data_IF_619344566293
#
_entry.id   IF_619344566293
#
_cell.length_a   1.000
_cell.length_b   1.000
_cell.length_c   1.000
_cell.angle_alpha   90.00
_cell.angle_beta   90.00
_cell.angle_gamma   90.00
#
_symmetry.space_group_name_H-M   'P 1'
#
loop_
_entity.id
_entity.type
_entity.pdbx_description
1 polymer ?
#
# COMPACT_ATOMS: atom_id res chain seq x y z
N UNK A 1 12.78 6.73 -3.68
CA UNK A 1 14.12 5.85 -3.69
C UNK A 1 15.15 6.32 -3.01
N UNK A 2 15.45 7.51 -3.11
CA UNK A 2 16.92 8.39 -2.79
C UNK A 2 16.76 8.24 -1.26
N UNK A 3 15.74 8.70 -0.57
CA UNK A 3 15.51 8.96 0.93
C UNK A 3 16.09 7.41 1.94
N UNK A 4 15.98 6.15 1.30
CA UNK A 4 15.55 4.89 1.94
C UNK A 4 17.19 4.89 2.34
N UNK A 5 17.80 4.77 0.69
CA UNK A 5 18.78 4.40 0.79
C UNK A 5 19.96 5.41 1.42
N UNK A 6 19.78 6.78 1.25
CA UNK A 6 20.69 7.81 2.56
C UNK A 6 20.36 6.95 4.14
N UNK A 7 19.27 7.03 4.42
CA UNK A 7 19.17 6.50 5.80
C UNK A 7 19.33 5.05 6.34
N UNK A 8 19.79 4.15 5.13
CA UNK A 8 20.80 3.42 5.40
C UNK A 8 22.03 2.92 5.38
N UNK A 9 22.52 4.07 4.46
CA UNK A 9 23.70 4.42 4.72
C UNK A 9 24.01 5.56 5.59
N UNK A 10 23.39 6.06 6.24
CA UNK A 10 23.64 7.01 7.51
C UNK A 10 23.56 5.78 8.89
N UNK A 11 23.08 4.93 8.73
CA UNK A 11 22.43 4.09 9.91
C UNK A 11 23.79 3.39 9.46
N UNK A 12 24.48 2.79 8.66
CA UNK A 12 25.57 1.97 7.96
C UNK A 12 27.20 2.57 8.93
N UNK A 13 27.09 4.12 8.63
CA UNK A 13 27.97 5.04 8.86
C UNK A 13 28.01 5.02 10.55
N UNK A 14 26.90 5.27 11.24
CA UNK A 14 26.82 5.01 13.23
C UNK A 14 27.14 3.42 13.28
N UNK A 15 26.53 3.03 13.09
CA UNK A 15 27.44 1.35 13.54
C UNK A 15 28.90 1.35 12.95
N UNK A 16 29.41 1.59 12.24
CA UNK A 16 30.85 1.41 11.67
C UNK A 16 31.40 2.29 13.15
N UNK A 17 30.99 3.69 13.19
CA UNK A 17 31.76 4.52 14.00
C UNK A 17 31.28 4.01 15.34
N UNK A 18 30.62 3.23 15.90
CA UNK A 18 30.12 2.64 16.98
C UNK A 18 30.86 1.19 17.56
N UNK A 19 31.09 0.36 16.51
CA UNK A 19 32.11 -0.37 16.23
C UNK A 19 33.39 0.05 16.45
N UNK A 20 33.98 0.82 15.78
CA UNK A 20 35.46 1.52 15.99
C UNK A 20 35.66 2.42 17.34
N UNK A 21 34.63 2.90 18.20
CA UNK A 21 34.43 3.22 19.36
C UNK A 21 34.07 2.13 20.44
N UNK A 22 33.89 1.06 20.07
CA UNK A 22 34.00 0.06 21.04
C UNK A 22 35.67 -0.48 21.07
N UNK A 23 35.65 -0.94 20.01
CA UNK A 23 37.48 -1.57 19.94
C UNK A 23 38.13 -0.16 20.25
N UNK A 24 38.07 0.82 20.16
CA UNK A 24 38.93 2.12 21.12
C UNK A 24 39.63 1.79 22.37
N UNK A 25 37.48 1.60 22.84
CA UNK A 25 37.92 1.60 24.25
C UNK A 25 38.11 0.15 25.27
N UNK A 26 38.07 -0.65 24.25
CA UNK A 26 38.80 -2.15 24.71
C UNK A 26 40.24 -1.86 24.65
N UNK A 27 40.76 -0.36 23.87
CA UNK A 27 42.07 -0.40 23.97
C UNK A 27 43.01 -1.11 22.32
N UNK A 28 42.24 -1.46 21.17
CA UNK A 28 42.33 -1.89 19.91
C UNK A 28 42.21 -0.66 19.15
N UNK A 29 43.09 -0.73 18.64
CA UNK A 29 43.20 0.44 17.28
C UNK A 29 43.14 -0.38 15.98
N UNK A 30 42.03 -0.53 15.43
CA UNK A 30 42.13 -1.28 13.57
C UNK A 30 42.85 0.11 12.70
N UNK A 31 43.32 -0.10 11.76
CA UNK A 31 43.58 0.44 10.33
C UNK A 31 42.30 0.42 9.53
N UNK A 32 42.55 1.74 8.80
CA UNK A 32 40.79 2.34 8.38
C UNK A 32 40.51 1.22 7.33
N UNK A 33 41.97 0.48 6.78
CA UNK A 33 41.16 -0.96 6.05
C UNK A 33 40.69 -1.78 6.55
N UNK A 34 41.39 -2.30 7.50
CA UNK A 34 40.84 -3.33 8.69
C UNK A 34 39.67 -3.18 9.08
N UNK A 35 39.61 -2.00 9.83
CA UNK A 35 37.86 -1.74 10.14
C UNK A 35 36.45 -1.83 9.15
N UNK A 36 36.82 -1.50 7.63
CA UNK A 36 35.85 -1.74 6.84
C UNK A 36 36.09 -3.65 6.35
N UNK A 37 37.01 -3.94 6.62
CA UNK A 37 36.89 -5.46 6.56
C UNK A 37 35.81 -6.06 7.98
N UNK A 38 36.35 -5.76 8.74
CA UNK A 38 35.71 -6.21 10.02
C UNK A 38 33.88 -5.62 9.90
N UNK A 39 33.51 -4.98 9.29
CA UNK A 39 31.93 -4.75 8.89
C UNK A 39 31.43 -5.94 7.96
N UNK A 40 32.00 -6.53 7.24
CA UNK A 40 31.92 -7.87 5.71
C UNK A 40 30.72 -8.80 6.45
N UNK A 41 30.87 -9.20 7.85
CA UNK A 41 29.75 -9.86 8.11
C UNK A 41 29.43 -9.86 9.56
N UNK A 42 29.36 -8.81 9.78
CA UNK A 42 29.11 -7.77 10.89
C UNK A 42 27.28 -7.91 10.90
N UNK A 43 26.34 -7.99 11.27
CA UNK A 43 24.69 -8.02 11.24
C UNK A 43 24.14 -6.63 10.57
N UNK A 44 23.79 -6.85 9.93
CA UNK A 44 23.01 -4.96 9.17
C UNK A 44 22.18 -4.66 9.89
N UNK A 45 21.59 -5.30 10.92
CA UNK A 45 20.55 -4.34 12.52
C UNK A 45 21.67 -5.12 13.49
N UNK A 46 22.99 -5.29 14.20
CA UNK A 46 23.35 -5.73 14.83
C UNK A 46 22.25 -5.06 16.51
N UNK A 47 22.13 -6.14 17.39
CA UNK A 47 21.84 -6.01 18.70
C UNK A 47 22.94 -4.91 19.40
N UNK A 48 22.27 -4.11 20.23
CA UNK A 48 22.84 -2.43 21.05
C UNK A 48 24.09 -3.61 22.13
N UNK A 49 24.18 -4.70 22.49
CA UNK A 49 25.10 -5.62 23.38
C UNK A 49 26.31 -5.62 22.55
N UNK A 50 26.22 -5.46 21.49
CA UNK A 50 28.05 -5.57 20.75
C UNK A 50 28.55 -4.79 20.87
N UNK A 51 28.05 -3.20 21.30
CA UNK A 51 28.56 -2.05 21.56
C UNK A 51 29.57 -1.89 23.24
N UNK A 52 29.21 -2.71 23.53
CA UNK A 52 28.89 -2.96 25.23
C UNK A 52 29.67 -4.27 26.05
N UNK A 53 29.96 -5.42 24.61
CA UNK A 53 30.79 -6.44 25.01
C UNK A 53 32.83 -5.92 24.81
N UNK A 54 33.15 -7.00 25.56
CA UNK A 54 34.51 -6.48 25.54
C UNK A 54 35.41 -7.05 25.05
N UNK A 55 36.33 -6.78 24.38
CA UNK A 55 37.16 -7.35 23.29
C UNK A 55 38.70 -7.46 23.34
N UNK A 56 39.38 -8.98 23.15
CA UNK A 56 40.67 -9.18 23.99
C UNK A 56 40.97 -9.18 22.81
N UNK A 57 41.25 -8.89 21.37
CA UNK A 57 42.13 -8.96 20.47
C UNK A 57 40.94 -8.52 19.33
N UNK A 58 41.68 -7.96 17.98
CA UNK A 58 40.94 -7.72 16.95
C UNK A 58 40.17 -9.35 15.62
N UNK A 59 41.29 -10.17 16.12
CA UNK A 59 40.93 -11.47 15.63
C UNK A 59 40.28 -12.29 16.54
N UNK A 60 39.78 -12.03 17.85
CA UNK A 60 38.26 -12.46 18.51
C UNK A 60 37.37 -11.83 18.45
N UNK A 61 37.76 -10.67 17.76
CA UNK A 61 36.48 -9.74 17.48
C UNK A 61 35.74 -10.42 15.80
N UNK A 62 37.08 -10.48 14.82
CA UNK A 62 36.37 -11.11 13.61
C UNK A 62 36.14 -12.23 13.68
N UNK A 63 36.49 -12.93 14.28
CA UNK A 63 36.14 -14.97 14.72
C UNK A 63 34.71 -14.77 15.01
N UNK A 64 34.33 -13.81 15.47
CA UNK A 64 32.52 -14.01 15.63
C UNK A 64 31.87 -13.80 14.95
N UNK A 65 32.19 -12.73 13.72
CA UNK A 65 31.28 -12.61 12.50
C UNK A 65 31.60 -13.21 11.13
N UNK A 66 31.57 -14.61 11.05
CA UNK A 66 31.62 -15.50 9.52
C UNK A 66 30.08 -15.57 9.45
N UNK A 67 30.32 -16.28 7.90
CA UNK A 67 28.80 -16.26 7.33
C UNK A 67 27.79 -17.16 7.92
N UNK A 68 27.91 -17.78 8.57
CA UNK A 68 27.33 -18.90 9.53
C UNK A 68 27.34 -18.09 10.91
N UNK A 69 27.52 -16.87 11.44
CA UNK A 69 27.61 -16.28 12.65
C UNK A 69 25.98 -16.00 12.74
N UNK A 70 25.24 -16.23 14.20
CA UNK A 70 24.47 -15.58 14.81
C UNK A 70 24.58 -14.95 15.74
N UNK A 71 26.14 -14.09 16.03
CA UNK A 71 26.59 -13.38 17.37
C UNK A 71 25.71 -12.24 16.91
N UNK A 72 25.21 -11.56 17.92
CA UNK A 72 24.67 -10.07 17.69
C UNK A 72 23.72 -9.82 16.80
N UNK A 73 22.69 -10.75 16.28
CA UNK A 73 21.87 -10.91 15.31
C UNK A 73 20.55 -10.38 16.62
N UNK A 74 19.34 -9.56 16.23
CA UNK A 74 18.65 -9.32 16.83
C UNK A 74 17.60 -10.47 16.66
N UNK A 75 17.18 -10.88 17.95
CA UNK A 75 15.90 -12.04 17.51
C UNK A 75 14.60 -11.65 17.05
N UNK A 76 13.70 -12.71 16.55
CA UNK A 76 12.81 -12.71 15.79
C UNK A 76 12.02 -11.83 16.73
N UNK A 77 11.93 -12.38 18.35
CA UNK A 77 10.91 -11.78 19.27
C UNK A 77 10.94 -10.39 19.56
N UNK A 78 12.39 -10.01 19.89
CA UNK A 78 12.88 -8.68 19.48
C UNK A 78 12.20 -7.48 18.53
N UNK A 79 12.41 -8.00 16.68
CA UNK A 79 11.95 -7.56 15.69
C UNK A 79 10.59 -7.30 15.54
N UNK A 80 9.70 -8.70 16.38
CA UNK A 80 8.12 -8.36 16.26
C UNK A 80 7.67 -7.77 17.35
N UNK A 81 8.51 -7.49 18.52
CA UNK A 81 8.11 -6.64 19.46
C UNK A 81 8.13 -5.18 19.21
N UNK A 82 9.14 -4.57 18.17
CA UNK A 82 9.57 -3.57 17.58
C UNK A 82 8.67 -3.13 16.49
N UNK A 83 8.59 -3.77 16.11
CA UNK A 83 7.55 -3.61 14.67
C UNK A 83 6.30 -3.25 14.94
N UNK A 84 5.36 -3.54 16.01
CA UNK A 84 4.23 -2.83 16.73
C UNK A 84 4.43 -1.18 16.82
N UNK A 85 5.67 -0.46 17.10
CA UNK A 85 5.70 0.79 16.85
C UNK A 85 6.13 1.74 15.85
N UNK A 86 6.03 0.88 14.90
CA UNK A 86 6.09 1.75 13.73
C UNK A 86 4.20 1.84 13.52
N UNK A 87 4.24 3.08 12.83
CA UNK A 87 2.96 4.24 12.59
C UNK A 87 2.67 3.77 11.42
N UNK A 88 1.46 3.32 11.11
CA UNK A 88 0.95 3.36 9.98
C UNK A 88 -0.03 3.62 9.31
N UNK A 89 -0.43 4.29 8.76
CA UNK A 89 -1.83 4.75 8.58
C UNK A 89 -2.58 3.92 7.72
N UNK A 90 -3.65 3.56 7.93
CA UNK A 90 -4.93 3.39 7.06
C UNK A 90 -6.13 3.88 6.64
N UNK A 91 -6.28 4.16 5.24
CA UNK A 91 -7.82 4.47 4.88
C UNK A 91 -9.23 3.49 5.35
N UNK A 92 -8.78 2.19 5.74
CA UNK A 92 -9.53 1.49 5.90
C UNK A 92 -10.25 0.99 7.54
N UNK A 93 -8.86 1.81 8.45
CA UNK A 93 -9.31 1.62 9.84
C UNK A 93 -8.17 2.15 10.56
N UNK A 94 -8.70 2.85 11.37
CA UNK A 94 -7.66 4.06 12.15
C UNK A 94 -6.70 3.50 13.10
N UNK A 95 -6.79 2.27 13.76
CA UNK A 95 -5.76 1.84 14.89
C UNK A 95 -5.18 0.32 14.36
N UNK A 96 -4.41 0.80 12.97
CA UNK A 96 -3.63 -0.09 12.21
C UNK A 96 -2.54 -0.59 13.07
N UNK A 97 -2.15 -1.75 13.30
CA UNK A 97 -1.38 -2.93 13.64
C UNK A 97 -0.42 -3.28 13.32
N UNK A 98 0.57 -3.01 12.83
CA UNK A 98 1.45 -3.68 11.51
C UNK A 98 2.29 -5.03 12.51
N UNK A 99 1.97 -6.37 11.93
CA UNK A 99 3.20 -7.10 12.17
C UNK A 99 3.57 -8.02 10.99
N UNK A 100 4.76 -8.58 11.75
CA UNK A 100 5.50 -9.64 10.73
C UNK A 100 4.19 -9.97 9.59
N UNK A 101 3.73 -10.83 10.34
CA UNK A 101 2.73 -11.60 9.58
C UNK A 101 1.91 -11.22 8.76
N UNK A 102 1.40 -9.59 8.97
CA UNK A 102 1.24 -8.98 7.46
C UNK A 102 1.70 -8.02 6.86
N UNK A 103 3.41 -8.03 6.94
CA UNK A 103 4.16 -7.66 6.03
C UNK A 103 4.48 -8.80 5.89
N UNK A 104 4.54 -10.02 5.59
CA UNK A 104 4.44 -11.39 4.99
C UNK A 104 3.41 -11.73 3.55
N UNK A 105 2.49 -11.56 4.66
CA UNK A 105 1.33 -11.50 3.39
C UNK A 105 1.21 -10.52 2.36
N UNK A 106 1.50 -8.98 2.75
CA UNK A 106 1.74 -8.01 1.27
C UNK A 106 3.34 -8.45 1.06
N UNK A 107 3.79 -8.98 1.28
CA UNK A 107 5.23 -9.45 0.37
C UNK A 107 4.83 -10.62 -0.33
N UNK A 108 4.35 -11.51 0.26
CA UNK A 108 3.73 -12.35 -0.64
C UNK A 108 2.59 -12.72 -1.46
N UNK A 109 1.92 -11.99 -1.39
CA UNK A 109 0.85 -10.73 -2.23
C UNK A 109 1.38 -10.30 -3.64
N UNK A 110 1.70 -9.15 -3.05
CA UNK A 110 2.91 -8.06 -4.26
C UNK A 110 4.04 -9.11 -5.27
N UNK A 111 4.37 -9.94 -4.18
CA UNK A 111 5.40 -10.64 -5.62
C UNK A 111 4.64 -11.67 -6.34
N UNK A 112 3.94 -12.14 -5.66
CA UNK A 112 2.80 -13.11 -6.43
C UNK A 112 2.12 -12.36 -7.54
N UNK A 113 1.77 -10.94 -7.17
CA UNK A 113 0.93 -10.16 -8.46
C UNK A 113 2.07 -9.71 -9.51
N UNK A 114 3.44 -9.57 -8.63
CA UNK A 114 4.57 -9.55 -9.88
C UNK A 114 5.37 -10.47 -10.92
N UNK A 115 4.47 -11.42 -10.31
CA UNK A 115 4.64 -13.15 -11.32
C UNK A 115 5.94 -13.87 -10.83
N UNK A 116 6.42 -13.32 -9.25
CA UNK A 116 7.63 -14.17 -9.10
C UNK A 116 6.84 -15.82 -8.04
N UNK A 117 7.73 -16.59 -8.96
CA UNK A 117 7.54 -17.84 -8.68
C UNK A 117 7.48 -18.19 -7.10
N UNK A 118 7.07 -19.53 -6.37
CA UNK A 118 6.64 -19.56 -5.17
C UNK A 118 8.47 -19.68 -4.06
N UNK A 119 9.01 -20.29 -5.25
CA UNK A 119 10.18 -20.48 -4.77
C UNK A 119 11.10 -19.58 -3.77
N UNK A 120 10.45 -18.28 -4.82
CA UNK A 120 11.53 -16.91 -4.55
C UNK A 120 10.80 -16.36 -3.80
N UNK A 121 9.19 -16.36 -3.90
CA UNK A 121 8.24 -16.06 -2.67
C UNK A 121 8.70 -16.73 -0.99
N UNK A 122 9.15 -17.47 -1.04
CA UNK A 122 9.58 -18.52 -0.18
C UNK A 122 10.85 -18.16 0.46
N UNK A 123 11.88 -17.91 -0.29
CA UNK A 123 13.02 -17.34 -0.15
C UNK A 123 13.25 -15.99 0.55
N UNK A 124 12.30 -15.00 -0.18
CA UNK A 124 12.12 -13.74 0.68
C UNK A 124 11.32 -13.17 1.50
N UNK A 125 10.56 -14.36 2.35
CA UNK A 125 9.68 -13.97 3.79
C UNK A 125 10.32 -14.87 4.34
N UNK A 126 10.52 -16.07 3.99
CA UNK A 126 10.75 -17.15 5.00
C UNK A 126 10.15 -17.72 5.33
N UNK A 127 9.33 -18.35 4.93
CA UNK A 127 8.12 -19.41 4.68
C UNK A 127 8.62 -20.22 3.63
N UNK A 128 7.34 -21.48 4.07
CA UNK A 128 7.56 -22.60 3.15
C UNK A 128 7.68 -22.40 1.83
N UNK A 129 7.53 -22.91 0.83
CA UNK A 129 7.49 -23.05 -0.33
C UNK A 129 5.87 -23.41 -0.52
N UNK A 130 5.38 -24.31 0.00
CA UNK A 130 4.03 -25.18 0.00
C UNK A 130 2.74 -23.81 0.58
N UNK A 131 3.49 -23.17 1.88
CA UNK A 131 2.72 -21.96 1.73
C UNK A 131 2.78 -20.58 1.35
N UNK A 132 3.90 -20.26 0.08
CA UNK A 132 3.83 -19.86 -0.92
C UNK A 132 2.91 -19.53 -1.63
N UNK A 133 2.78 -21.03 -2.26
CA UNK A 133 1.67 -21.48 -3.22
C UNK A 133 0.94 -21.25 -3.53
N UNK A 134 -0.02 -21.12 -2.35
CA UNK A 134 -1.47 -20.32 -1.59
C UNK A 134 -1.81 -18.86 -2.34
N UNK A 135 -0.36 -17.94 -2.51
CA UNK A 135 -0.76 -16.66 -3.16
C UNK A 135 -0.78 -16.74 -4.49
N UNK A 136 0.00 -17.77 -5.35
CA UNK A 136 0.09 -18.00 -6.83
C UNK A 136 -1.38 -19.06 -7.31
N UNK A 137 -1.69 -19.92 -6.60
CA UNK A 137 -2.74 -20.43 -6.95
C UNK A 137 -3.79 -19.92 -7.40
N UNK A 138 -4.16 -18.84 -6.63
CA UNK A 138 -5.43 -18.24 -6.68
C UNK A 138 -4.65 -16.73 -7.82
N UNK A 139 -5.24 -17.24 -8.97
CA UNK A 139 -5.24 -16.38 -9.93
C UNK A 139 -5.69 -14.67 -10.08
N UNK A 140 -4.55 -13.80 -10.14
CA UNK A 140 -5.00 -12.67 -9.88
C UNK A 140 -6.13 -12.05 -10.67
N UNK A 141 -6.26 -12.31 -11.78
CA UNK A 141 -7.45 -12.15 -12.19
C UNK A 141 -8.93 -12.25 -11.90
N UNK A 142 -8.59 -14.09 -11.35
CA UNK A 142 -10.31 -14.19 -10.41
C UNK A 142 -10.21 -13.80 -9.47
N UNK A 143 -9.42 -13.46 -8.83
CA UNK A 143 -9.40 -12.40 -7.34
C UNK A 143 -9.81 -11.41 -7.56
N UNK A 144 -9.20 -10.34 -8.73
CA UNK A 144 -9.99 -9.04 -9.19
C UNK A 144 -10.94 -8.88 -9.66
N UNK A 145 -11.78 -10.13 -10.09
CA UNK A 145 -12.96 -9.90 -10.94
C UNK A 145 -14.02 -10.12 -9.29
N UNK A 146 -13.41 -11.41 -8.56
CA UNK A 146 -14.13 -11.27 -7.00
C UNK A 146 -14.20 -10.36 -6.65
N UNK A 147 -13.33 -9.31 -6.31
CA UNK A 147 -13.22 -8.04 -5.65
C UNK A 147 -14.30 -7.06 -6.28
N UNK A 148 -14.39 -7.35 -7.76
CA UNK A 148 -14.58 -6.20 -8.45
C UNK A 148 -16.42 -6.55 -8.61
N UNK A 149 -16.76 -7.70 -8.89
CA UNK A 149 -18.01 -8.08 -8.49
C UNK A 149 -19.13 -8.04 -7.22
N UNK A 150 -17.85 -8.66 -6.23
CA UNK A 150 -19.12 -8.32 -4.64
C UNK A 150 -18.56 -6.91 -4.03
N UNK A 151 -17.70 -5.67 -4.25
CA UNK A 151 -17.60 -4.50 -3.79
C UNK A 151 -19.06 -4.11 -5.22
N UNK A 152 -18.66 -4.50 -5.87
CA UNK A 152 -20.12 -3.87 -7.31
C UNK A 152 -21.45 -3.87 -6.54
N UNK A 153 -21.80 -5.52 -5.91
CA UNK A 153 -23.14 -4.98 -5.37
C UNK A 153 -23.20 -5.14 -4.32
N UNK A 154 -22.66 -4.78 -3.14
CA UNK A 154 -23.03 -4.12 -2.13
C UNK A 154 -23.04 -2.40 -2.10
N UNK A 155 -22.01 -2.12 -3.56
CA UNK A 155 -22.23 -0.48 -3.86
C UNK A 155 -23.54 -0.69 -4.01
N UNK A 156 -24.31 -0.94 -5.49
CA UNK A 156 -25.16 -0.91 -5.84
C UNK A 156 -26.62 -1.01 -4.81
N UNK A 157 -26.31 -2.25 -4.02
CA UNK A 157 -27.34 -2.11 -3.05
C UNK A 157 -27.59 -1.00 -2.36
N UNK A 158 -26.58 -0.60 -1.75
CA UNK A 158 -26.11 0.75 -1.22
C UNK A 158 -26.30 2.48 -1.60
N UNK A 159 -26.04 2.39 -2.59
CA UNK A 159 -26.41 3.86 -3.54
C UNK A 159 -27.64 3.45 -4.03
N UNK A 160 -28.94 2.33 -4.01
CA UNK A 160 -30.37 2.50 -4.40
C UNK A 160 -30.78 1.83 -3.42
N UNK A 161 -30.75 1.40 -2.37
CA UNK A 161 -31.76 1.03 -1.59
C UNK A 161 -32.48 2.37 -0.15
N UNK A 162 -32.28 3.24 -0.81
CA UNK A 162 -32.71 4.34 0.00
C UNK A 162 -32.62 5.66 -0.49
N UNK A 163 -34.06 5.67 -1.48
CA UNK A 163 -34.28 7.11 -1.97
C UNK A 163 -33.24 7.73 -3.11
N UNK A 164 -33.68 7.93 -3.88
CA UNK A 164 -33.20 8.71 -5.43
C UNK A 164 -33.28 9.93 -4.49
N UNK A 165 -32.50 10.87 -3.68
CA UNK A 165 -33.10 12.20 -3.48
C UNK A 165 -32.31 13.44 -4.26
N UNK A 166 -33.84 13.97 -4.75
CA UNK A 166 -34.05 15.34 -5.31
C UNK A 166 -33.21 16.02 -4.55
N UNK A 167 -31.80 16.14 -4.68
CA UNK A 167 -30.66 17.35 -3.89
C UNK A 167 -31.33 18.40 -3.35
N UNK A 168 -31.23 18.18 -1.96
CA UNK A 168 -30.87 20.01 -1.34
C UNK A 168 -29.70 20.13 -1.60
N UNK A 169 -29.34 21.74 -1.80
CA UNK A 169 -28.30 22.04 -2.67
C UNK A 169 -27.12 22.09 -1.33
N UNK A 170 -27.05 21.55 -0.77
CA UNK A 170 -25.88 21.91 0.84
C UNK A 170 -24.82 20.47 0.34
N UNK A 171 -25.30 19.53 -0.42
CA UNK A 171 -24.40 18.59 -0.33
C UNK A 171 -24.40 17.61 -1.84
N UNK A 172 -24.17 18.81 -2.53
CA UNK A 172 -23.87 18.10 -4.37
C UNK A 172 -22.68 17.84 -4.39
N UNK A 173 -22.50 16.91 -5.70
CA UNK A 173 -21.42 16.87 -5.75
C UNK A 173 -21.33 17.38 -7.49
N UNK A 174 -19.95 17.80 -7.52
CA UNK A 174 -20.36 18.87 -8.99
C UNK A 174 -19.11 18.13 -10.35
N UNK A 175 -19.26 17.87 -11.39
CA UNK A 175 -18.28 18.08 -12.15
C UNK A 175 -17.67 19.03 -12.54
N UNK A 176 -16.30 19.14 -13.62
CA UNK A 176 -15.50 19.96 -13.30
C UNK A 176 -16.63 21.27 -14.40
N UNK A 177 -17.85 21.01 -14.59
CA UNK A 177 -18.40 22.41 -15.61
C UNK A 177 -19.21 22.77 -14.54
N UNK A 178 -19.43 22.56 -13.16
CA UNK A 178 -19.69 22.42 -12.25
C UNK A 178 -21.55 22.23 -12.30
N UNK A 179 -21.98 21.56 -12.79
CA UNK A 179 -22.85 20.42 -13.33
C UNK A 179 -23.12 19.44 -12.24
N UNK A 180 -24.56 19.63 -11.44
CA UNK A 180 -24.58 18.16 -10.25
C UNK A 180 -24.50 16.72 -11.00
N UNK A 181 -23.80 15.91 -10.52
CA UNK A 181 -23.40 14.79 -10.66
C UNK A 181 -24.00 13.80 -9.67
N UNK A 182 -24.39 14.27 -8.82
CA UNK A 182 -25.11 13.25 -7.04
C UNK A 182 -24.84 14.24 -5.83
N UNK A 183 -25.35 13.47 -5.58
CA UNK A 183 -25.14 13.57 -3.67
C UNK A 183 -24.76 12.99 -2.96
N UNK A 184 -24.31 13.33 -2.03
CA UNK A 184 -23.79 12.77 -0.48
C UNK A 184 -25.29 12.21 0.69
N UNK A 185 -25.24 11.33 0.98
CA UNK A 185 -26.81 10.51 1.54
C UNK A 185 -26.07 11.34 3.47
N UNK A 186 -24.77 11.00 3.72
CA UNK A 186 -24.85 11.92 4.81
C UNK A 186 -23.60 12.83 4.85
N UNK A 187 -23.27 14.30 4.84
CA UNK A 187 -22.24 15.31 4.39
C UNK A 187 -21.20 14.89 5.54
N UNK A 188 -21.83 14.35 7.36
CA UNK A 188 -20.94 14.74 8.52
C UNK A 188 -19.89 13.77 7.94
N UNK A 189 -20.14 12.01 7.52
CA UNK A 189 -19.10 11.45 7.31
C UNK A 189 -18.22 11.85 5.95
N UNK A 190 -18.46 12.82 5.12
CA UNK A 190 -17.55 13.08 4.21
C UNK A 190 -16.68 14.55 4.98
N UNK A 191 -16.41 14.84 5.85
CA UNK A 191 -15.44 15.16 6.87
C UNK A 191 -14.48 14.92 7.22
N UNK A 192 -14.33 13.87 7.26
CA UNK A 192 -13.22 13.44 7.40
C UNK A 192 -12.88 12.46 6.62
N UNK A 193 -13.17 12.31 5.44
CA UNK A 193 -12.64 11.39 3.98
C UNK A 193 -11.49 11.95 3.54
N UNK A 194 -10.90 11.12 3.85
CA UNK A 194 -9.28 11.31 2.95
C UNK A 194 -9.02 10.45 1.99
N UNK A 195 -9.85 10.66 0.53
CA UNK A 195 -9.48 10.65 -0.42
C UNK A 195 -9.47 11.28 -1.23
N UNK A 196 -7.98 10.77 -2.12
CA UNK A 196 -6.97 12.06 -2.53
C UNK A 196 -7.40 11.81 -3.96
N UNK A 197 -8.48 11.33 -4.74
CA UNK A 197 -8.86 11.28 -5.87
C UNK A 197 -9.69 12.92 -6.33
N UNK A 198 -10.09 13.59 -5.38
CA UNK A 198 -10.96 14.84 -5.15
C UNK A 198 -12.22 14.12 -5.59
N UNK A 199 -13.07 15.37 -5.75
CA UNK A 199 -14.49 15.07 -6.44
C UNK A 199 -14.57 15.62 -7.69
N UNK A 200 -15.28 14.93 -8.80
CA UNK A 200 -16.63 13.91 -8.15
C UNK A 200 -15.69 12.57 -8.02
N UNK A 201 -14.67 12.46 -8.68
CA UNK A 201 -14.07 11.08 -9.49
C UNK A 201 -14.09 10.34 -7.86
N UNK A 202 -13.37 10.97 -6.84
CA UNK A 202 -13.23 10.27 -5.62
C UNK A 202 -14.33 9.46 -4.91
N UNK A 203 -15.50 10.22 -5.81
CA UNK A 203 -16.77 9.76 -5.03
C UNK A 203 -17.77 8.63 -5.93
N UNK A 204 -17.18 8.11 -6.90
CA UNK A 204 -17.68 6.82 -7.72
C UNK A 204 -16.99 5.65 -6.90
N UNK A 205 -17.91 4.69 -6.69
CA UNK A 205 -17.79 3.73 -5.53
C UNK A 205 -17.46 3.29 -4.31
N UNK A 206 -18.21 5.46 -3.28
CA UNK A 206 -18.11 5.60 -2.28
C UNK A 206 -19.75 4.83 -1.82
N UNK A 207 -19.69 4.25 -1.25
CA UNK A 207 -20.98 4.11 -0.16
C UNK A 207 -21.93 5.08 -0.11
N UNK A 208 -21.48 6.32 0.27
CA UNK A 208 -22.10 7.78 1.08
C UNK A 208 -22.33 8.20 -0.53
N UNK A 209 -21.99 7.69 -1.85
CA UNK A 209 -22.11 8.65 -2.80
C UNK A 209 -23.76 8.05 -3.81
N UNK A 210 -24.66 9.38 -3.57
CA UNK A 210 -25.50 9.05 -4.41
C UNK A 210 -25.86 9.46 -6.38
N UNK A 211 -25.70 8.78 -7.35
CA UNK A 211 -26.14 9.28 -8.20
C UNK A 211 -26.84 9.61 -8.51
N UNK A 212 -27.03 10.69 -9.63
CA UNK A 212 -28.26 11.45 -10.28
C UNK A 212 -28.73 11.07 -10.94
N UNK A 213 -30.12 10.55 -11.63
CA UNK A 213 -30.15 9.68 -12.62
C UNK A 213 -29.80 10.47 -14.17
N UNK A 214 -30.23 11.81 -13.83
CA UNK A 214 -29.97 12.35 -15.35
C UNK A 214 -29.10 12.79 -15.33
N UNK A 215 -27.73 12.82 -14.25
CA UNK A 215 -26.63 13.60 -14.70
C UNK A 215 -25.26 13.07 -16.05
N UNK A 216 -24.72 14.28 -16.75
CA UNK A 216 -23.62 13.92 -17.64
C UNK A 216 -22.70 13.16 -16.79
N UNK A 217 -22.84 11.38 -16.83
CA UNK A 217 -21.72 10.77 -16.15
C UNK A 217 -21.21 10.49 -17.04
N UNK A 218 -21.44 10.57 -18.20
CA UNK A 218 -20.53 10.03 -19.78
C UNK A 218 -19.40 11.32 -19.63
N UNK A 219 -19.39 12.61 -19.04
CA UNK A 219 -18.65 13.85 -19.17
C UNK A 219 -17.81 13.63 -18.52
N UNK A 220 -18.14 12.91 -17.29
CA UNK A 220 -16.87 12.52 -16.39
C UNK A 220 -16.04 11.51 -16.73
N UNK A 221 -16.37 10.54 -17.28
CA UNK A 221 -16.32 9.46 -17.97
C UNK A 221 -14.84 9.68 -18.40
N UNK A 222 -15.75 10.26 -19.85
CA UNK A 222 -14.52 11.09 -20.89
C UNK A 222 -13.22 11.78 -20.65
N UNK A 223 -13.54 12.74 -19.29
CA UNK A 223 -12.42 13.43 -18.08
C UNK A 223 -11.47 12.53 -17.66
N UNK A 224 -11.70 11.63 -16.86
CA UNK A 224 -11.40 10.09 -16.36
C UNK A 224 -10.37 9.49 -17.16
N UNK A 225 -10.78 9.07 -18.38
CA UNK A 225 -10.47 8.62 -19.64
C UNK A 225 -9.18 9.34 -19.91
N UNK A 226 -9.20 10.47 -20.16
CA UNK A 226 -8.28 11.26 -20.65
C UNK A 226 -7.31 11.68 -19.57
N UNK A 227 -7.42 11.73 -18.11
CA UNK A 227 -6.51 12.10 -17.08
C UNK A 227 -5.87 10.97 -17.13
N UNK A 228 -6.29 9.70 -17.66
CA UNK A 228 -5.41 8.38 -17.53
C UNK A 228 -4.89 8.02 -18.78
N UNK A 229 -5.13 8.95 -19.66
CA UNK A 229 -3.95 8.91 -21.25
C UNK A 229 -2.85 9.82 -21.12
N UNK A 230 -3.35 10.95 -20.02
CA UNK A 230 -1.92 11.59 -19.83
C UNK A 230 -1.14 11.33 -18.68
N UNK A 231 -1.39 10.66 -17.57
CA UNK A 231 -1.00 10.25 -16.75
C UNK A 231 -0.03 8.66 -17.45
N UNK A 232 -0.41 8.01 -18.19
CA UNK A 232 0.26 6.56 -19.02
C UNK A 232 1.10 7.10 -19.85
N UNK A 233 1.38 8.37 -20.38
CA UNK A 233 2.07 9.13 -21.30
C UNK A 233 3.14 9.64 -20.67
N UNK A 234 2.83 10.19 -18.97
CA UNK A 234 4.04 11.04 -18.47
C UNK A 234 5.02 10.05 -17.69
N UNK A 235 6.52 10.10 -17.74
CA UNK A 235 7.46 9.20 -17.83
C UNK A 235 7.11 7.79 -16.58
N UNK A 236 7.52 6.91 -16.44
CA UNK A 236 7.26 6.01 -15.49
C UNK A 236 8.15 6.29 -13.87
N UNK A 237 7.80 6.92 -13.14
CA UNK A 237 8.01 6.98 -11.87
C UNK A 237 6.75 5.86 -11.35
N UNK A 238 7.29 4.89 -10.25
CA UNK A 238 6.80 3.73 -9.80
C UNK A 238 5.52 4.75 -8.74
N UNK A 239 5.79 5.92 -8.53
CA UNK A 239 4.67 6.23 -7.70
C UNK A 239 3.37 6.69 -8.83
N UNK A 240 3.46 6.88 -10.02
CA UNK A 240 2.64 7.26 -10.92
C UNK A 240 2.09 5.37 -11.21
N UNK A 241 2.55 4.58 -11.46
CA UNK A 241 1.86 2.90 -11.68
C UNK A 241 0.72 3.38 -10.68
N UNK A 242 0.86 3.25 -9.57
CA UNK A 242 -0.75 3.07 -8.37
C UNK A 242 -1.18 4.23 -8.83
N UNK A 243 -0.82 5.68 -8.96
CA UNK A 243 -2.13 6.78 -9.58
C UNK A 243 -2.81 6.05 -10.62
N UNK A 244 -2.06 5.57 -11.47
CA UNK A 244 -2.81 4.79 -12.88
C UNK A 244 -3.41 3.57 -12.65
N UNK A 245 -3.17 2.54 -11.70
CA UNK A 245 -4.30 1.64 -11.07
C UNK A 245 -5.45 2.66 -10.59
N UNK A 246 -5.44 3.25 -9.33
CA UNK A 246 -6.43 4.01 -8.66
C UNK A 246 -7.83 4.42 -9.64
N UNK A 247 -6.94 5.28 -10.70
CA UNK A 247 -7.89 6.00 -11.86
C UNK A 247 -8.56 5.11 -12.54
N UNK A 248 -7.89 3.69 -12.96
CA UNK A 248 -8.56 2.71 -13.83
C UNK A 248 -9.60 2.20 -13.13
N UNK A 249 -9.27 1.83 -11.61
CA UNK A 249 -10.66 1.52 -10.45
C UNK A 249 -11.50 2.03 -10.82
N UNK A 250 -11.42 3.76 -10.75
CA UNK A 250 -12.66 4.68 -10.87
C UNK A 250 -13.34 4.81 -11.92
N UNK A 251 -12.30 4.71 -13.28
CA UNK A 251 -12.86 4.59 -14.25
C UNK A 251 -14.19 3.38 -14.07
N UNK A 252 -13.62 2.17 -13.70
CA UNK A 252 -14.74 1.39 -13.35
C UNK A 252 -15.67 1.59 -13.04
N UNK A 253 -15.93 1.99 -11.64
CA UNK A 253 -16.65 2.53 -10.84
C UNK A 253 -17.46 3.70 -12.07
N UNK A 254 -16.96 4.50 -12.64
CA UNK A 254 -18.13 5.37 -13.22
C UNK A 254 -18.87 5.24 -14.34
N UNK A 255 -18.32 3.88 -14.84
CA UNK A 255 -19.43 2.74 -16.30
C UNK A 255 -20.18 2.31 -14.97
N UNK A 256 -20.05 1.58 -14.41
CA UNK A 256 -20.86 0.65 -13.56
C UNK A 256 -22.50 2.16 -13.00
N UNK A 257 -21.64 2.74 -12.53
CA UNK A 257 -22.38 4.14 -12.31
C UNK A 257 -23.62 4.07 -13.37
N UNK A 258 -22.92 4.39 -14.70
CA UNK A 258 -23.41 4.46 -15.85
C UNK A 258 -24.37 3.27 -15.99
N UNK A 259 -23.89 2.37 -16.42
CA UNK A 259 -24.86 1.11 -17.11
C UNK A 259 -26.24 1.15 -16.00
N UNK A 260 -26.11 1.37 -14.56
CA UNK A 260 -27.16 0.60 -13.79
C UNK A 260 -28.04 2.57 -13.51
N UNK A 261 -27.41 3.97 -13.94
CA UNK A 261 -28.39 5.07 -14.42
C UNK A 261 -29.44 4.68 -15.26
N UNK A 262 -29.00 4.17 -16.84
CA UNK A 262 -29.23 3.89 -17.80
C UNK A 262 -30.37 2.37 -17.53
N UNK A 263 -30.24 1.71 -16.83
CA UNK A 263 -31.23 0.47 -16.80
C UNK A 263 -32.36 1.13 -16.10
N UNK A 264 -32.39 1.98 -14.80
CA UNK A 264 -33.12 2.53 -14.50
C UNK A 264 -34.07 3.40 -14.80
N UNK A 265 -33.29 4.52 -15.79
CA UNK A 265 -33.78 5.43 -16.39
C UNK A 265 -34.88 4.44 -17.64
N UNK A 266 -34.66 3.03 -18.39
CA UNK A 266 -34.98 2.29 -19.28
C UNK A 266 -36.53 2.25 -18.00
N UNK A 267 -36.15 1.75 -16.96
CA UNK A 267 -37.52 0.85 -16.23
C UNK A 267 -38.64 1.83 -16.06
N UNK A 268 -38.34 3.08 -15.57
CA UNK A 268 -38.82 4.27 -15.54
C UNK A 268 -39.86 4.79 -16.56
N UNK A 269 -39.34 4.80 -17.63
CA UNK A 269 -40.10 4.98 -19.41
C UNK A 269 -40.70 3.96 -19.47
N UNK A 270 -40.41 2.37 -19.21
CA UNK A 270 -41.33 1.48 -19.89
C UNK A 270 -43.00 1.62 -18.23
N UNK A 271 -42.26 1.99 -17.13
CA UNK A 271 -43.23 2.01 -16.51
C UNK A 271 -44.81 3.48 -16.90
N UNK A 272 -43.76 4.13 -17.30
CA UNK A 272 -44.38 6.13 -17.90
C UNK A 272 -45.69 5.47 -19.07
N UNK A 273 -45.01 4.51 -19.77
CA UNK A 273 -45.31 4.39 -21.80
C UNK A 273 -46.51 2.94 -21.34
N UNK A 274 -47.10 2.77 -19.93
CA UNK A 274 -48.83 1.36 -19.32
C UNK A 274 -49.42 2.77 -18.95
#
# INVERSE_FOLDING_TARGET
RKHHTRMLVDYKKLVYNGIKLALISAGLKPGDCEQLRLMDNVPMFPDSSLFEAKYESLEMFDSLFTKNSTAYHNSETSIAATIKFVDVASDRMSDCVVSSNRIRHTVLTRGAQDGLPADQLAKLTGVTVPAARHYIDLDYISRRLIDTHYVGNEFLKHAFSGCLSTATTEDSVFDSGFNPVGSVHDGMSCRTCATNMGRPLGCYGCPNFRPLLEADHMAVLAEAERKLEINRNSLANPLHRRSIEKLERQIGWVRITIDVCDENLGRLRTIHDQ
#
